data_IF_877034747219
#
_entry.id   IF_877034747219
#
_cell.length_a   1.000
_cell.length_b   1.000
_cell.length_c   1.000
_cell.angle_alpha   90.00
_cell.angle_beta   90.00
_cell.angle_gamma   90.00
#
_symmetry.space_group_name_H-M   'P 1'
#
loop_
_entity.id
_entity.type
_entity.pdbx_description
1 polymer ?
#
# COMPACT_ATOMS: atom_id res chain seq x y z
N UNK A 1 -27.80 -38.13 -13.94
CA UNK A 1 -27.51 -36.85 -13.12
C UNK A 1 -27.79 -35.55 -13.95
N UNK A 2 -28.52 -35.08 -14.56
CA UNK A 2 -28.33 -33.92 -15.55
C UNK A 2 -27.41 -32.72 -14.72
N UNK A 3 -26.25 -32.80 -15.27
CA UNK A 3 -25.44 -31.29 -14.61
C UNK A 3 -26.57 -29.62 -14.63
N UNK A 4 -27.15 -29.54 -13.91
CA UNK A 4 -27.54 -27.83 -13.53
C UNK A 4 -26.78 -27.20 -14.29
N UNK A 5 -27.33 -26.33 -15.70
CA UNK A 5 -26.85 -25.52 -16.15
C UNK A 5 -26.31 -24.62 -14.83
N UNK A 6 -25.26 -23.69 -15.18
CA UNK A 6 -24.55 -22.37 -14.12
C UNK A 6 -25.10 -21.03 -14.34
N UNK A 7 -25.35 -20.94 -15.51
CA UNK A 7 -26.50 -19.65 -15.53
C UNK A 7 -26.87 -19.22 -14.28
N UNK A 8 -28.21 -20.19 -14.39
CA UNK A 8 -29.42 -20.12 -13.17
C UNK A 8 -28.44 -19.82 -12.14
N UNK A 9 -27.73 -20.67 -11.50
CA UNK A 9 -27.20 -21.23 -10.33
C UNK A 9 -26.22 -19.46 -9.98
N UNK A 10 -25.54 -19.19 -11.07
CA UNK A 10 -25.07 -17.70 -11.45
C UNK A 10 -26.10 -16.55 -10.60
N UNK A 11 -27.47 -16.63 -11.40
CA UNK A 11 -28.50 -15.57 -11.44
C UNK A 11 -29.22 -15.71 -9.81
N UNK A 12 -29.03 -17.04 -9.36
CA UNK A 12 -29.49 -16.79 -8.15
C UNK A 12 -28.80 -16.56 -6.99
N UNK A 13 -27.28 -16.66 -7.40
CA UNK A 13 -26.27 -16.18 -6.46
C UNK A 13 -26.13 -14.62 -6.27
N UNK A 14 -26.22 -13.79 -7.45
CA UNK A 14 -26.33 -12.61 -8.05
C UNK A 14 -27.37 -12.08 -6.72
N UNK A 15 -28.58 -12.92 -6.88
CA UNK A 15 -29.76 -12.14 -6.16
C UNK A 15 -29.80 -12.00 -4.75
N UNK A 16 -29.21 -13.59 -3.93
CA UNK A 16 -28.77 -13.66 -2.30
C UNK A 16 -27.97 -12.21 -2.48
N UNK A 17 -26.57 -12.27 -3.06
CA UNK A 17 -25.71 -11.73 -2.81
C UNK A 17 -26.30 -9.92 -2.91
N UNK A 18 -27.14 -9.36 -3.73
CA UNK A 18 -27.85 -7.84 -4.04
C UNK A 18 -28.84 -8.07 -2.70
N UNK A 19 -29.61 -9.01 -1.76
CA UNK A 19 -29.96 -8.64 -0.89
C UNK A 19 -29.20 -8.81 0.62
N UNK A 20 -28.00 -9.43 0.41
CA UNK A 20 -26.99 -9.52 1.71
C UNK A 20 -26.73 -8.56 1.66
N UNK A 21 -26.00 -7.73 0.70
CA UNK A 21 -25.33 -6.39 0.71
C UNK A 21 -25.92 -5.31 0.83
N UNK A 22 -27.24 -4.99 0.53
CA UNK A 22 -27.95 -3.69 0.81
C UNK A 22 -28.52 -3.74 2.39
N UNK A 23 -28.41 -5.17 2.51
CA UNK A 23 -28.78 -5.15 4.13
C UNK A 23 -27.84 -4.73 5.01
N UNK A 24 -26.52 -5.66 4.61
CA UNK A 24 -25.22 -4.64 5.28
C UNK A 24 -25.22 -2.93 5.13
N UNK A 25 -25.09 -2.54 4.01
CA UNK A 25 -25.15 -1.12 3.30
C UNK A 25 -25.59 -0.51 4.45
N UNK A 26 -27.34 -0.78 4.43
CA UNK A 26 -28.34 0.03 5.74
C UNK A 26 -27.83 -0.20 6.36
N UNK A 27 -27.42 -0.94 7.50
CA UNK A 27 -27.16 -1.10 8.92
C UNK A 27 -25.75 -0.97 9.10
N UNK A 28 -25.06 -0.47 8.17
CA UNK A 28 -23.37 0.21 8.76
C UNK A 28 -23.61 1.30 9.04
N UNK A 29 -24.18 2.11 8.18
CA UNK A 29 -24.49 3.73 8.33
C UNK A 29 -25.58 4.67 7.70
N UNK A 30 -25.76 5.87 8.05
CA UNK A 30 -26.98 6.61 7.49
C UNK A 30 -26.68 6.71 5.83
N UNK A 31 -27.40 6.28 5.18
CA UNK A 31 -27.25 6.28 3.90
C UNK A 31 -27.59 8.08 3.31
N UNK A 32 -26.36 8.45 2.70
CA UNK A 32 -26.01 9.45 2.61
C UNK A 32 -26.90 9.71 1.32
N UNK A 33 -27.39 11.67 0.99
CA UNK A 33 -28.71 12.08 0.18
C UNK A 33 -27.80 11.79 -1.26
N UNK A 34 -28.38 11.72 -2.39
CA UNK A 34 -28.10 11.54 -3.64
C UNK A 34 -27.03 13.07 -4.02
N UNK A 35 -26.33 12.80 -4.81
CA UNK A 35 -25.33 13.69 -5.45
C UNK A 35 -25.94 14.79 -6.09
N UNK A 36 -26.68 14.47 -7.13
CA UNK A 36 -27.63 15.16 -7.76
C UNK A 36 -29.11 15.44 -7.53
N UNK A 37 -29.91 16.26 -7.39
CA UNK A 37 -31.68 16.06 -7.32
C UNK A 37 -32.23 17.08 -8.34
N UNK A 38 -33.34 17.14 -8.60
CA UNK A 38 -34.17 18.35 -9.32
C UNK A 38 -35.14 18.59 -8.53
N UNK A 39 -35.30 19.97 -7.87
CA UNK A 39 -35.86 21.36 -6.82
C UNK A 39 -37.00 20.11 -7.26
N UNK A 40 -37.42 20.23 -8.22
CA UNK A 40 -39.22 19.65 -8.38
C UNK A 40 -39.17 18.49 -8.02
N UNK A 41 -38.33 17.44 -8.07
CA UNK A 41 -38.73 15.95 -7.77
C UNK A 41 -37.82 16.09 -6.62
N UNK A 42 -37.42 16.17 -5.47
CA UNK A 42 -36.61 15.59 -3.98
C UNK A 42 -36.54 14.41 -4.20
N UNK A 43 -35.49 13.52 -3.76
CA UNK A 43 -35.15 12.16 -3.62
C UNK A 43 -35.78 11.95 -2.37
N UNK A 44 -37.11 10.81 -2.49
CA UNK A 44 -37.69 10.18 -1.48
C UNK A 44 -36.64 9.39 -0.92
N UNK A 45 -36.10 9.45 0.28
CA UNK A 45 -35.37 9.29 1.34
C UNK A 45 -36.20 7.22 1.82
N UNK A 46 -35.54 5.89 1.38
CA UNK A 46 -36.22 4.74 1.98
C UNK A 46 -36.14 4.66 3.26
N UNK A 47 -37.48 4.48 3.70
CA UNK A 47 -37.39 4.24 5.34
C UNK A 47 -37.00 3.23 5.79
N UNK A 48 -36.55 1.75 5.09
CA UNK A 48 -36.01 0.49 5.55
C UNK A 48 -35.59 -0.13 4.40
N UNK A 49 -34.55 -1.33 4.82
CA UNK A 49 -33.69 -1.70 3.98
C UNK A 49 -34.67 -2.61 3.26
N UNK A 50 -35.72 -3.67 3.82
CA UNK A 50 -36.21 -4.21 3.14
C UNK A 50 -37.30 -4.19 1.98
N UNK A 51 -37.74 -2.37 1.52
CA UNK A 51 -37.94 -1.84 0.52
C UNK A 51 -37.17 -1.42 -0.60
N UNK A 52 -35.58 -1.18 -0.19
CA UNK A 52 -34.79 -1.31 -1.14
C UNK A 52 -34.39 -2.67 -1.80
N UNK A 53 -34.02 -3.64 -0.74
CA UNK A 53 -33.74 -5.21 -0.68
C UNK A 53 -35.28 -5.51 -2.06
N UNK A 54 -36.34 -5.51 -1.62
CA UNK A 54 -37.71 -5.37 -2.53
C UNK A 54 -37.12 -5.22 -4.13
N UNK A 55 -36.81 -3.74 -3.65
CA UNK A 55 -36.82 -2.87 -5.11
C UNK A 55 -35.72 -3.85 -6.26
N UNK A 56 -34.43 -3.59 -5.61
CA UNK A 56 -33.45 -4.34 -5.92
C UNK A 56 -33.17 -6.09 -6.49
N UNK A 57 -34.13 -6.43 -5.70
CA UNK A 57 -34.36 -8.12 -6.08
C UNK A 57 -35.49 -7.77 -7.18
N UNK A 58 -36.28 -7.21 -7.18
CA UNK A 58 -37.31 -7.25 -8.50
C UNK A 58 -36.47 -6.64 -9.82
N UNK A 59 -36.12 -5.71 -9.89
CA UNK A 59 -34.62 -5.04 -10.42
C UNK A 59 -34.19 -6.39 -11.37
N UNK A 60 -33.32 -6.74 -10.69
CA UNK A 60 -32.56 -8.27 -10.70
C UNK A 60 -33.28 -9.53 -12.03
N UNK A 61 -34.62 -9.71 -10.91
CA UNK A 61 -35.21 -10.48 -11.62
C UNK A 61 -36.17 -10.12 -13.01
N UNK A 62 -36.27 -9.03 -13.23
CA UNK A 62 -37.01 -8.58 -14.42
C UNK A 62 -36.02 -8.72 -15.23
N UNK A 63 -34.57 -8.01 -15.11
CA UNK A 63 -33.33 -7.76 -15.76
C UNK A 63 -32.93 -9.23 -16.47
N UNK A 64 -33.38 -9.51 -17.12
CA UNK A 64 -32.74 -10.66 -17.25
C UNK A 64 -32.05 -10.38 -18.94
N UNK A 65 -32.30 -9.99 -19.36
CA UNK A 65 -31.02 -10.10 -20.40
C UNK A 65 -29.90 -8.64 -20.03
N UNK A 66 -30.09 -7.86 -19.29
CA UNK A 66 -28.93 -7.02 -18.70
C UNK A 66 -27.86 -8.08 -18.15
N UNK A 67 -28.60 -9.29 -17.32
CA UNK A 67 -28.23 -9.93 -16.25
C UNK A 67 -26.50 -10.64 -17.40
N UNK A 68 -27.22 -11.06 -18.71
CA UNK A 68 -27.20 -12.11 -19.31
C UNK A 68 -25.47 -11.20 -19.77
N UNK A 69 -26.15 -9.95 -20.35
CA UNK A 69 -24.70 -9.31 -20.66
C UNK A 69 -23.47 -8.97 -20.42
N UNK A 70 -23.94 -9.13 -18.74
CA UNK A 70 -22.61 -8.79 -17.65
C UNK A 70 -21.91 -9.92 -17.27
N UNK A 71 -22.79 -10.96 -17.51
CA UNK A 71 -22.27 -12.31 -17.39
C UNK A 71 -21.17 -12.77 -18.55
N UNK A 72 -21.73 -11.93 -19.76
CA UNK A 72 -20.89 -12.48 -21.08
C UNK A 72 -19.90 -11.62 -21.08
N UNK A 73 -20.21 -11.00 -20.94
CA UNK A 73 -18.51 -9.94 -20.27
C UNK A 73 -17.39 -10.05 -19.67
N UNK A 74 -18.25 -10.22 -18.40
CA UNK A 74 -17.18 -10.96 -17.41
C UNK A 74 -16.22 -12.10 -17.99
N UNK A 75 -16.94 -13.16 -18.71
CA UNK A 75 -16.73 -14.25 -18.92
C UNK A 75 -15.90 -14.11 -19.94
N UNK A 76 -15.62 -13.04 -21.22
CA UNK A 76 -15.13 -12.52 -21.99
C UNK A 76 -13.63 -11.71 -21.60
N UNK A 77 -13.34 -11.33 -20.26
CA UNK A 77 -12.67 -10.94 -19.36
C UNK A 77 -11.67 -11.59 -18.84
N UNK A 78 -12.57 -12.81 -18.14
CA UNK A 78 -11.49 -13.86 -17.47
C UNK A 78 -11.55 -15.24 -17.94
N UNK A 79 -12.32 -15.68 -18.79
CA UNK A 79 -11.91 -16.93 -19.41
C UNK A 79 -11.16 -16.51 -20.55
N UNK A 80 -9.86 -17.44 -20.82
CA UNK A 80 -8.99 -17.07 -21.71
C UNK A 80 -9.71 -18.95 -22.46
N UNK A 81 -10.36 -18.26 -23.56
CA UNK A 81 -10.83 -19.10 -24.90
C UNK A 81 -9.55 -19.96 -25.14
N UNK A 82 -9.66 -21.52 -25.16
CA UNK A 82 -8.75 -22.51 -26.16
C UNK A 82 -9.07 -22.67 -27.79
N UNK A 83 -8.76 -21.79 -28.86
CA UNK A 83 -9.58 -22.68 -29.82
C UNK A 83 -8.75 -23.76 -30.49
N UNK A 84 -7.82 -24.68 -29.99
CA UNK A 84 -7.29 -25.56 -30.74
C UNK A 84 -8.12 -26.64 -30.34
N UNK A 85 -9.34 -26.89 -29.71
CA UNK A 85 -9.89 -27.93 -28.57
C UNK A 85 -11.38 -27.62 -29.16
N UNK A 86 -11.87 -28.91 -29.22
CA UNK A 86 -13.67 -28.94 -29.59
C UNK A 86 -14.65 -28.83 -28.91
N UNK A 87 -14.20 -29.34 -27.81
CA UNK A 87 -14.80 -28.99 -26.77
C UNK A 87 -15.23 -28.18 -25.45
N UNK A 88 -15.11 -26.47 -26.64
CA UNK A 88 -15.26 -25.36 -25.46
C UNK A 88 -16.29 -24.99 -24.93
N UNK A 89 -17.44 -25.41 -25.43
CA UNK A 89 -18.51 -24.82 -24.92
C UNK A 89 -18.81 -26.03 -22.93
N UNK A 90 -18.46 -27.45 -23.24
CA UNK A 90 -18.37 -28.08 -21.97
C UNK A 90 -17.44 -27.56 -20.78
N UNK A 91 -16.38 -26.84 -21.46
CA UNK A 91 -15.38 -26.15 -20.64
C UNK A 91 -15.64 -25.00 -19.85
N UNK A 92 -16.12 -24.53 -21.09
CA UNK A 92 -17.06 -22.91 -20.46
C UNK A 92 -17.85 -23.26 -19.55
N UNK A 93 -18.88 -24.23 -19.50
CA UNK A 93 -19.78 -24.65 -18.23
C UNK A 93 -19.24 -25.43 -17.26
N UNK A 94 -17.99 -25.92 -17.04
CA UNK A 94 -17.13 -26.62 -16.39
C UNK A 94 -16.86 -25.47 -15.33
N UNK A 95 -16.23 -24.43 -16.32
CA UNK A 95 -15.28 -23.36 -15.39
C UNK A 95 -16.29 -22.44 -15.02
N UNK A 96 -17.48 -22.22 -15.63
CA UNK A 96 -18.54 -21.23 -15.16
C UNK A 96 -19.36 -21.79 -13.49
N UNK A 97 -19.13 -23.27 -13.65
CA UNK A 97 -19.69 -24.03 -12.16
C UNK A 97 -19.10 -23.76 -11.27
N UNK A 98 -17.04 -23.82 -11.39
CA UNK A 98 -16.35 -23.49 -10.68
C UNK A 98 -16.25 -22.12 -9.91
N UNK A 99 -16.42 -20.91 -11.17
CA UNK A 99 -16.26 -19.84 -10.19
C UNK A 99 -17.45 -19.10 -10.36
N UNK A 100 -19.06 -19.89 -9.80
CA UNK A 100 -20.29 -19.00 -9.74
C UNK A 100 -19.62 -17.91 -8.58
N UNK A 101 -19.33 -17.80 -7.33
CA UNK A 101 -19.55 -16.80 -6.73
C UNK A 101 -18.08 -15.22 -7.35
N UNK A 102 -17.59 -15.87 -8.13
CA UNK A 102 -16.87 -14.69 -8.61
C UNK A 102 -17.39 -13.79 -9.74
N UNK A 103 -18.25 -14.81 -10.43
CA UNK A 103 -18.71 -14.57 -11.50
C UNK A 103 -19.78 -13.26 -10.80
N UNK A 104 -20.81 -13.82 -9.84
CA UNK A 104 -21.86 -13.01 -9.28
C UNK A 104 -21.50 -11.65 -8.77
N UNK A 105 -19.97 -12.22 -8.03
CA UNK A 105 -19.13 -10.93 -7.65
C UNK A 105 -19.18 -9.85 -8.26
N UNK A 106 -18.74 -9.89 -9.40
CA UNK A 106 -18.38 -9.15 -10.79
C UNK A 106 -19.44 -8.55 -11.18
N UNK A 107 -20.97 -9.23 -11.81
CA UNK A 107 -22.13 -8.91 -12.47
C UNK A 107 -22.77 -8.14 -10.65
N UNK A 108 -22.82 -8.37 -9.18
CA UNK A 108 -23.14 -7.66 -8.80
C UNK A 108 -22.83 -5.92 -8.83
N UNK A 109 -21.06 -6.14 -8.73
CA UNK A 109 -20.67 -5.20 -8.98
C UNK A 109 -20.91 -4.03 -9.88
N UNK A 110 -20.54 -5.06 -11.32
CA UNK A 110 -21.12 -3.91 -12.56
C UNK A 110 -22.98 -3.15 -12.13
N UNK A 111 -23.64 -4.20 -11.88
CA UNK A 111 -24.69 -3.90 -11.34
C UNK A 111 -24.71 -2.44 -10.81
N UNK A 112 -24.37 -2.62 -9.69
CA UNK A 112 -24.24 -1.58 -8.67
C UNK A 112 -23.80 -0.13 -9.13
N UNK A 113 -22.64 -0.30 -9.92
CA UNK A 113 -21.89 0.96 -10.73
C UNK A 113 -23.01 1.70 -11.68
N UNK A 114 -23.25 0.81 -12.51
CA UNK A 114 -24.62 1.34 -13.60
C UNK A 114 -25.79 1.71 -12.35
N UNK A 115 -25.99 1.85 -11.66
CA UNK A 115 -26.97 2.10 -10.90
C UNK A 115 -26.43 3.40 -10.34
N UNK A 116 -25.36 3.75 -10.05
CA UNK A 116 -24.63 5.34 -9.38
C UNK A 116 -24.44 5.84 -10.55
N UNK A 117 -24.25 5.56 -11.85
CA UNK A 117 -23.61 6.01 -13.00
C UNK A 117 -25.15 6.79 -13.55
N UNK A 118 -26.41 6.01 -13.27
CA UNK A 118 -27.78 6.64 -13.75
C UNK A 118 -28.11 7.77 -12.66
N UNK A 119 -27.36 7.83 -11.74
CA UNK A 119 -28.08 8.62 -10.28
C UNK A 119 -26.73 9.79 -10.84
N UNK A 120 -25.81 9.90 -11.58
CA UNK A 120 -24.64 10.93 -11.40
C UNK A 120 -25.01 11.39 -13.05
N UNK A 121 -26.33 11.50 -13.32
CA UNK A 121 -26.42 12.10 -14.57
C UNK A 121 -27.15 13.70 -14.37
N UNK A 122 -26.00 14.71 -14.24
CA UNK A 122 -26.43 15.75 -14.01
C UNK A 122 -27.56 16.23 -14.49
N UNK A 123 -27.96 16.20 -15.65
CA UNK A 123 -29.35 16.73 -15.94
C UNK A 123 -30.62 16.10 -16.10
N UNK A 124 -30.22 14.22 -15.76
CA UNK A 124 -31.46 13.59 -15.38
C UNK A 124 -31.37 12.32 -14.61
N UNK A 125 -30.99 12.87 -12.92
CA UNK A 125 -30.36 12.05 -11.80
C UNK A 125 -31.50 11.38 -11.37
N UNK A 126 -31.61 9.96 -11.44
CA UNK A 126 -32.04 8.70 -11.22
C UNK A 126 -31.81 8.75 -9.56
N UNK A 127 -32.53 10.14 -8.67
CA UNK A 127 -32.25 9.20 -7.01
C UNK A 127 -32.61 7.96 -6.00
N UNK A 128 -33.74 7.53 -6.94
CA UNK A 128 -33.85 6.07 -6.43
C UNK A 128 -32.85 5.15 -7.05
N UNK A 129 -32.11 4.84 -7.94
CA UNK A 129 -30.81 4.01 -8.71
C UNK A 129 -29.85 4.70 -7.40
N UNK A 130 -29.80 6.09 -6.99
CA UNK A 130 -28.36 6.30 -5.87
C UNK A 130 -28.72 5.73 -5.04
N UNK A 131 -30.10 5.47 -4.15
CA UNK A 131 -30.07 4.66 -2.94
C UNK A 131 -29.78 3.15 -3.11
N UNK A 132 -30.22 2.88 -4.09
CA UNK A 132 -30.01 1.18 -4.53
C UNK A 132 -28.80 0.81 -4.74
N UNK A 133 -27.65 1.80 -5.54
CA UNK A 133 -26.79 1.78 -6.20
C UNK A 133 -25.36 1.44 -4.76
N UNK A 134 -25.71 2.72 -4.59
CA UNK A 134 -24.74 3.28 -3.34
C UNK A 134 -24.96 2.16 -2.13
N UNK A 135 -25.81 1.88 -1.62
CA UNK A 135 -26.27 0.48 -0.43
C UNK A 135 -25.60 -0.92 -1.22
N UNK A 136 -25.73 -0.98 -2.25
CA UNK A 136 -25.47 -2.31 -2.67
C UNK A 136 -23.78 -2.55 -3.02
N UNK A 137 -23.44 -1.42 -3.55
CA UNK A 137 -21.80 -1.21 -3.82
C UNK A 137 -21.10 -1.01 -2.04
N UNK A 138 -21.68 -0.14 -0.95
CA UNK A 138 -21.18 -0.24 0.01
C UNK A 138 -21.22 -1.52 0.62
N UNK A 139 -22.08 -1.87 1.01
CA UNK A 139 -22.78 -3.44 1.18
C UNK A 139 -21.39 -4.35 0.90
N UNK A 140 -21.20 -4.50 -0.62
CA UNK A 140 -20.14 -5.13 -0.95
C UNK A 140 -18.69 -4.72 -0.77
N UNK A 141 -18.11 -3.68 -0.54
CA UNK A 141 -17.20 -2.81 0.20
C UNK A 141 -17.01 -3.76 1.56
N UNK A 142 -18.10 -3.46 2.50
CA UNK A 142 -17.99 -3.64 3.74
C UNK A 142 -17.61 -5.37 3.76
N UNK A 143 -18.49 -5.97 2.88
CA UNK A 143 -18.17 -7.60 2.21
C UNK A 143 -16.99 -8.01 2.21
N UNK A 144 -15.57 -7.00 1.87
CA UNK A 144 -14.40 -7.27 1.69
C UNK A 144 -14.75 -7.92 -0.13
N UNK A 145 -15.39 -7.40 -1.15
CA UNK A 145 -15.77 -7.43 -2.33
C UNK A 145 -14.22 -7.54 -3.20
N UNK A 146 -13.50 -8.41 -3.72
CA UNK A 146 -12.62 -8.31 -4.24
C UNK A 146 -12.63 -7.27 -5.39
N UNK A 147 -14.15 -7.47 -6.47
CA UNK A 147 -14.21 -6.61 -7.55
C UNK A 147 -14.91 -5.07 -7.32
N UNK A 148 -15.10 -4.66 -6.21
CA UNK A 148 -15.14 -3.38 -5.65
C UNK A 148 -14.12 -3.09 -5.32
N UNK A 149 -13.15 -3.54 -3.89
CA UNK A 149 -12.16 -2.84 -4.01
C UNK A 149 -10.63 -2.75 -4.90
N UNK A 150 -10.63 -3.71 -6.18
CA UNK A 150 -10.19 -3.36 -7.07
C UNK A 150 -10.89 -2.02 -7.98
N UNK A 151 -11.93 -1.94 -8.05
CA UNK A 151 -12.54 -1.06 -8.81
C UNK A 151 -11.85 0.35 -8.89
N UNK A 152 -11.24 1.12 -9.71
CA UNK A 152 -11.12 2.52 -9.91
C UNK A 152 -11.86 4.05 -9.90
N UNK A 153 -12.71 2.99 -10.86
CA UNK A 153 -13.66 4.07 -10.97
C UNK A 153 -14.76 4.14 -9.84
N UNK A 154 -15.05 3.40 -9.57
CA UNK A 154 -16.39 3.62 -8.23
C UNK A 154 -15.78 4.67 -7.26
N UNK A 155 -14.79 5.04 -6.70
CA UNK A 155 -14.22 5.91 -5.54
C UNK A 155 -14.07 7.20 -6.38
N UNK A 156 -13.96 7.22 -7.53
CA UNK A 156 -13.82 8.53 -8.30
C UNK A 156 -15.51 9.12 -8.87
N UNK A 157 -15.96 8.28 -9.17
CA UNK A 157 -17.24 8.41 -9.26
C UNK A 157 -18.39 8.97 -8.31
N UNK A 158 -18.16 8.46 -7.32
CA UNK A 158 -18.62 8.81 -5.91
C UNK A 158 -17.64 10.46 -5.24
N UNK A 159 -16.23 10.44 -5.17
CA UNK A 159 -15.50 11.67 -5.00
C UNK A 159 -16.25 12.42 -5.72
N UNK A 160 -16.28 12.73 -7.30
CA UNK A 160 -16.38 13.55 -8.07
C UNK A 160 -17.73 13.87 -8.38
N UNK A 161 -19.04 13.11 -8.10
CA UNK A 161 -20.34 12.97 -8.48
C UNK A 161 -20.34 12.91 -10.06
N UNK A 162 -19.10 12.08 -10.68
CA UNK A 162 -19.33 11.84 -12.47
C UNK A 162 -19.42 10.59 -12.65
N UNK A 163 -20.08 9.65 -13.59
CA UNK A 163 -20.66 8.54 -14.45
C UNK A 163 -18.94 8.02 -14.30
N UNK A 164 -18.90 6.56 -14.03
CA UNK A 164 -17.29 5.72 -14.31
C UNK A 164 -16.75 6.24 -15.73
N UNK A 165 -17.34 6.31 -16.51
CA UNK A 165 -16.91 6.81 -17.73
C UNK A 165 -16.01 7.79 -18.64
N UNK A 166 -16.54 9.03 -17.22
CA UNK A 166 -16.02 10.07 -17.47
C UNK A 166 -14.35 10.23 -17.34
N UNK A 167 -14.14 11.26 -17.86
CA UNK A 167 -12.32 11.47 -17.58
C UNK A 167 -11.86 13.16 -16.76
N UNK A 168 -13.20 13.85 -16.33
CA UNK A 168 -12.86 14.99 -15.79
C UNK A 168 -13.54 15.14 -14.79
N UNK A 169 -12.17 15.40 -13.86
CA UNK A 169 -12.43 15.32 -12.22
C UNK A 169 -11.59 16.64 -12.08
N UNK A 170 -12.48 17.53 -12.06
CA UNK A 170 -12.37 19.10 -11.46
C UNK A 170 -12.31 19.53 -10.26
N UNK A 171 -13.45 19.17 -9.58
CA UNK A 171 -13.74 19.39 -8.10
C UNK A 171 -14.55 18.22 -7.66
N UNK A 172 -14.15 18.07 -6.06
CA UNK A 172 -14.79 17.10 -5.70
C UNK A 172 -16.35 17.57 -5.55
N UNK A 173 -17.54 16.07 -5.40
CA UNK A 173 -18.66 16.67 -4.97
C UNK A 173 -18.93 16.73 -3.20
N UNK A 174 -19.38 17.14 -2.98
CA UNK A 174 -19.42 17.34 -1.46
C UNK A 174 -20.52 16.32 -1.34
N UNK A 175 -21.17 16.42 -1.17
CA UNK A 175 -22.29 15.01 -1.18
C UNK A 175 -21.62 13.78 -1.57
N UNK A 176 -20.88 13.98 -2.68
CA UNK A 176 -19.75 12.56 -2.49
C UNK A 176 -18.89 11.88 -1.62
N UNK A 177 -17.97 13.24 -0.97
CA UNK A 177 -17.15 13.39 -0.38
C UNK A 177 -17.67 12.48 0.96
N UNK A 178 -19.02 13.12 1.16
CA UNK A 178 -19.19 12.72 2.47
C UNK A 178 -19.62 11.89 2.59
N UNK A 179 -20.40 10.76 0.95
CA UNK A 179 -20.85 9.55 1.25
C UNK A 179 -19.29 8.44 1.15
N UNK A 180 -18.26 9.25 0.26
CA UNK A 180 -16.93 8.25 0.62
C UNK A 180 -17.07 7.96 2.20
N UNK A 181 -16.44 9.47 2.82
CA UNK A 181 -15.88 9.50 4.26
C UNK A 181 -17.06 8.15 4.84
N UNK A 182 -18.14 8.64 4.94
CA UNK A 182 -19.35 7.62 5.08
C UNK A 182 -18.79 6.35 5.64
N UNK A 183 -18.96 5.78 4.36
CA UNK A 183 -18.31 4.36 3.71
C UNK A 183 -16.84 3.86 4.55
N UNK A 184 -15.84 4.76 3.90
CA UNK A 184 -14.45 4.72 4.72
C UNK A 184 -14.18 4.01 6.40
N UNK A 185 -15.28 4.96 6.98
CA UNK A 185 -15.40 5.14 8.41
C UNK A 185 -16.32 4.16 9.11
N UNK A 186 -17.37 3.82 8.23
CA UNK A 186 -18.16 2.29 8.13
C UNK A 186 -17.60 0.99 8.72
N UNK A 187 -16.09 1.16 8.00
CA UNK A 187 -15.26 -0.05 7.64
C UNK A 187 -14.81 -0.65 8.33
N UNK A 188 -14.93 -1.73 9.48
CA UNK A 188 -14.25 -1.86 10.92
C UNK A 188 -13.29 -3.46 10.22
N UNK A 189 -12.26 -3.68 11.32
CA UNK A 189 -11.50 -4.41 11.19
C UNK A 189 -10.56 -4.60 10.16
N UNK A 190 -10.58 -6.07 10.03
CA UNK A 190 -9.59 -6.28 8.26
C UNK A 190 -10.39 -5.60 7.28
N UNK A 191 -11.30 -5.26 7.30
CA UNK A 191 -12.20 -5.25 6.27
C UNK A 191 -11.92 -3.50 5.64
N UNK A 192 -11.83 -3.12 6.79
CA UNK A 192 -10.91 -1.36 6.91
C UNK A 192 -9.79 -1.40 6.38
N UNK A 193 -8.95 -2.47 6.79
CA UNK A 193 -7.44 -1.81 5.99
C UNK A 193 -7.89 -2.26 4.40
N UNK A 194 -7.99 -3.05 4.09
CA UNK A 194 -8.89 -4.04 2.57
C UNK A 194 -8.97 -2.98 1.69
N UNK A 195 -10.64 -2.10 1.97
CA UNK A 195 -10.96 -0.98 1.89
C UNK A 195 -9.99 0.29 1.40
N UNK A 196 -9.44 0.45 2.83
CA UNK A 196 -8.27 1.75 2.77
C UNK A 196 -7.16 1.24 1.68
N UNK A 197 -6.52 0.59 1.85
CA UNK A 197 -5.80 0.05 1.14
C UNK A 197 -5.55 0.01 -0.41
N UNK A 198 -6.86 -0.23 -0.90
CA UNK A 198 -6.78 -0.01 -2.37
C UNK A 198 -7.49 1.41 -2.74
N UNK A 199 -8.69 2.47 -2.05
CA UNK A 199 -9.15 3.07 -2.66
C UNK A 199 -8.57 4.18 -1.91
N UNK A 200 -7.51 4.67 -1.26
CA UNK A 200 -7.40 5.97 -0.67
C UNK A 200 -6.12 6.02 -1.82
N UNK A 201 -4.95 5.39 -2.38
CA UNK A 201 -4.17 5.41 -3.44
C UNK A 201 -5.05 6.44 -3.99
N UNK A 202 -5.61 5.65 -4.81
CA UNK A 202 -6.89 6.18 -5.52
C UNK A 202 -7.42 7.48 -5.75
N UNK A 203 -7.96 8.06 -4.62
CA UNK A 203 -8.30 9.51 -4.11
C UNK A 203 -6.88 10.30 -3.74
N UNK A 204 -5.91 9.91 -3.06
CA UNK A 204 -4.34 10.65 -3.33
C UNK A 204 -4.04 11.12 -4.25
N UNK A 205 -4.38 10.54 -5.79
CA UNK A 205 -3.88 10.99 -6.64
C UNK A 205 -4.43 12.73 -7.66
N UNK A 206 -5.31 13.03 -6.96
CA UNK A 206 -6.28 13.91 -6.84
C UNK A 206 -6.52 15.39 -5.68
N UNK A 207 -5.51 15.92 -5.98
CA UNK A 207 -4.78 16.99 -4.84
C UNK A 207 -6.41 17.40 -3.96
N UNK A 208 -7.26 17.71 -5.07
CA UNK A 208 -8.84 18.51 -4.75
C UNK A 208 -9.24 17.51 -3.75
N UNK A 209 -9.69 15.76 -4.13
CA UNK A 209 -10.39 14.90 -2.92
C UNK A 209 -9.36 14.56 -1.84
N UNK A 210 -7.89 14.74 -2.09
CA UNK A 210 -7.16 14.44 -1.24
C UNK A 210 -7.53 15.71 0.10
N UNK A 211 -6.73 16.72 0.06
CA UNK A 211 -7.36 17.84 0.80
C UNK A 211 -8.79 17.96 1.86
N UNK A 212 -9.32 17.61 0.98
CA UNK A 212 -11.20 17.54 1.39
C UNK A 212 -11.33 16.23 2.47
N UNK A 213 -11.08 15.20 2.07
CA UNK A 213 -10.98 13.85 2.97
C UNK A 213 -9.72 14.29 4.17
N UNK A 214 -8.52 14.50 3.80
CA UNK A 214 -7.16 14.31 4.30
C UNK A 214 -7.06 12.92 4.41
N UNK A 215 -6.73 12.40 3.33
CA UNK A 215 -6.48 11.18 2.76
C UNK A 215 -5.14 10.95 3.65
N UNK A 216 -4.54 11.74 3.95
CA UNK A 216 -2.45 10.98 4.81
C UNK A 216 -3.22 10.89 5.92
N UNK A 217 -4.30 11.63 7.08
CA UNK A 217 -4.61 10.96 7.97
C UNK A 217 -5.08 9.93 8.15
N UNK A 218 -6.60 9.63 6.98
CA UNK A 218 -7.32 8.52 7.15
C UNK A 218 -6.29 7.36 7.31
N UNK A 219 -5.50 7.73 6.15
CA UNK A 219 -4.43 6.51 5.98
C UNK A 219 -3.36 6.02 7.09
N UNK A 220 -2.72 7.38 7.92
CA UNK A 220 -2.57 7.21 9.11
C UNK A 220 -2.75 6.19 10.32
N UNK A 221 -4.20 6.86 10.05
CA UNK A 221 -5.04 6.05 11.09
C UNK A 221 -5.42 4.79 10.73
N UNK A 222 -5.18 4.24 9.66
CA UNK A 222 -5.94 2.89 9.00
C UNK A 222 -4.64 1.76 9.59
N UNK A 223 -3.03 2.63 9.16
CA UNK A 223 -1.78 1.78 10.11
C UNK A 223 -1.72 1.57 11.14
N UNK A 224 -2.34 2.38 11.79
CA UNK A 224 -2.00 2.30 13.71
C UNK A 224 -3.14 1.48 13.93
N UNK A 225 -4.61 1.22 13.39
CA UNK A 225 -5.25 0.62 14.31
C UNK A 225 -5.01 -1.04 13.43
N UNK A 226 -4.59 -1.03 12.47
CA UNK A 226 -4.45 -2.02 12.08
C UNK A 226 -3.11 -2.38 11.43
N UNK A 227 -1.80 -2.34 12.23
CA UNK A 227 -0.68 -2.79 12.13
C UNK A 227 0.01 -4.05 10.84
N UNK A 228 -0.54 -4.90 11.71
CA UNK A 228 -0.66 -6.31 11.07
C UNK A 228 -0.99 -6.80 9.76
N UNK A 229 -1.75 -5.50 9.34
CA UNK A 229 -2.18 -5.76 7.87
C UNK A 229 -1.69 -5.64 6.75
N UNK A 230 -1.71 -5.59 5.37
CA UNK A 230 -0.67 -5.15 4.78
C UNK A 230 -1.83 -3.40 3.78
N UNK A 231 -0.93 -2.47 4.47
CA UNK A 231 -0.68 -1.26 4.52
C UNK A 231 -0.48 -0.68 3.59
N UNK A 232 0.49 -1.56 2.48
CA UNK A 232 1.14 -0.93 1.25
C UNK A 232 0.81 0.02 0.74
N UNK A 233 -0.79 0.15 0.39
CA UNK A 233 -1.35 1.13 -0.46
C UNK A 233 -1.82 2.70 0.53
N UNK A 234 -2.08 2.43 1.43
CA UNK A 234 -2.11 3.21 2.45
C UNK A 234 -1.02 4.14 2.36
N UNK A 235 0.27 3.61 2.71
CA UNK A 235 1.72 3.99 2.61
C UNK A 235 1.86 5.15 1.35
N UNK A 236 1.45 4.64 -0.05
CA UNK A 236 1.72 4.76 -0.85
C UNK A 236 0.21 6.11 -1.17
N UNK A 237 -0.77 6.49 -0.69
CA UNK A 237 -1.37 7.31 -0.63
C UNK A 237 -0.67 8.51 0.14
N UNK A 238 -0.28 8.42 1.95
CA UNK A 238 0.69 9.01 2.01
C UNK A 238 1.66 10.18 1.33
N UNK A 239 2.39 9.06 0.61
CA UNK A 239 3.25 9.30 -0.63
C UNK A 239 2.96 10.37 -0.93
N UNK A 240 1.95 9.52 -1.78
CA UNK A 240 1.16 10.98 -3.03
C UNK A 240 0.82 12.13 -2.85
N UNK A 241 0.76 11.92 -1.35
CA UNK A 241 0.03 13.20 -1.11
C UNK A 241 1.15 14.30 -0.86
N UNK A 242 2.22 13.65 -0.78
CA UNK A 242 3.40 14.50 -0.95
C UNK A 242 3.65 15.70 -1.89
N UNK A 243 3.62 15.27 -2.94
CA UNK A 243 3.41 16.12 -4.31
C UNK A 243 2.52 17.38 -4.51
N UNK A 244 1.53 17.59 -3.57
CA UNK A 244 0.69 18.90 -3.49
C UNK A 244 0.46 19.01 -1.54
N UNK A 245 0.48 18.54 -0.90
CA UNK A 245 0.29 18.72 0.45
C UNK A 245 1.96 18.03 1.33
N UNK A 246 3.18 18.38 1.30
CA UNK A 246 4.14 18.16 1.92
C UNK A 246 4.17 18.13 3.36
N UNK A 247 3.57 18.77 4.14
CA UNK A 247 3.55 19.07 5.22
C UNK A 247 2.23 18.46 6.45
N UNK A 248 1.31 17.81 5.72
CA UNK A 248 0.72 16.87 5.88
C UNK A 248 0.95 15.60 6.13
N UNK A 249 1.72 15.28 4.92
CA UNK A 249 2.44 13.69 4.85
C UNK A 249 3.72 13.44 5.91
N UNK A 250 4.12 15.48 6.11
CA UNK A 250 5.43 14.86 6.91
C UNK A 250 4.96 14.67 8.16
N UNK A 251 4.19 15.44 8.57
CA UNK A 251 3.30 15.66 10.51
C UNK A 251 2.97 13.40 10.31
N UNK A 252 1.93 13.14 9.27
CA UNK A 252 1.77 11.97 9.16
C UNK A 252 3.08 11.00 9.20
N UNK A 253 3.69 10.88 8.47
CA UNK A 253 4.78 9.94 8.56
C UNK A 253 5.72 10.26 9.57
N UNK A 254 5.60 11.20 10.19
CA UNK A 254 6.57 11.11 11.59
C UNK A 254 5.96 10.66 12.93
N UNK A 255 4.71 11.22 12.96
CA UNK A 255 3.42 10.16 13.52
C UNK A 255 3.83 8.86 13.68
N UNK A 256 4.21 8.00 12.70
CA UNK A 256 3.85 6.98 12.38
C UNK A 256 5.35 6.31 13.01
N UNK A 257 6.54 7.01 12.91
CA UNK A 257 7.74 6.58 13.26
C UNK A 257 7.89 6.61 14.59
N UNK A 258 7.12 7.86 15.51
CA UNK A 258 7.07 8.23 17.02
C UNK A 258 5.95 6.71 17.75
N UNK A 259 4.93 6.52 17.10
CA UNK A 259 3.72 5.72 17.77
C UNK A 259 3.32 4.49 16.88
N UNK A 260 4.34 4.45 15.79
CA UNK A 260 3.96 2.63 15.21
C UNK A 260 4.97 1.57 15.77
N UNK A 261 4.05 0.64 15.09
CA UNK A 261 4.53 -0.66 15.69
C UNK A 261 6.42 -1.35 15.19
N UNK A 262 6.51 -2.10 15.16
CA UNK A 262 7.72 -2.96 13.81
C UNK A 262 6.95 -3.20 13.09
N UNK A 263 5.58 -3.35 12.89
CA UNK A 263 5.27 -3.39 10.93
C UNK A 263 5.31 -2.96 10.17
N UNK A 264 4.83 -1.51 11.41
CA UNK A 264 4.34 -0.07 10.84
C UNK A 264 6.18 0.73 10.28
N UNK A 265 7.54 0.63 11.05
CA UNK A 265 8.59 0.63 10.87
C UNK A 265 8.79 0.03 9.90
N UNK A 266 8.76 -0.96 9.61
CA UNK A 266 9.22 -2.33 7.83
C UNK A 266 8.59 -1.54 7.37
N UNK A 267 7.38 -1.37 7.22
CA UNK A 267 6.61 -0.58 6.01
C UNK A 267 6.93 0.31 5.82
N UNK A 268 7.13 1.52 6.35
CA UNK A 268 8.34 3.05 6.41
C UNK A 268 10.08 2.86 5.76
N UNK A 269 10.56 1.78 6.24
CA UNK A 269 11.68 1.65 5.80
C UNK A 269 11.34 0.67 4.33
N UNK A 270 10.54 0.41 3.74
CA UNK A 270 10.77 -0.59 2.56
C UNK A 270 10.31 0.73 1.85
N UNK A 271 9.51 1.69 2.07
CA UNK A 271 9.09 2.79 1.84
C UNK A 271 9.85 4.11 1.52
N UNK A 272 10.89 3.94 2.44
CA UNK A 272 12.17 5.02 2.52
C UNK A 272 12.97 5.72 0.89
N UNK A 273 13.11 4.53 -0.65
CA UNK A 273 13.69 5.68 -1.95
C UNK A 273 12.10 6.29 -2.37
N UNK A 274 11.01 6.17 -2.55
CA UNK A 274 10.04 6.91 -2.86
C UNK A 274 10.03 7.91 -2.16
N UNK A 275 9.77 8.23 -0.72
CA UNK A 275 9.96 8.94 0.01
C UNK A 275 11.42 10.00 -0.23
N UNK A 276 12.78 9.67 -0.38
CA UNK A 276 13.60 10.13 -0.80
C UNK A 276 14.03 10.83 -1.68
N UNK A 277 13.09 9.85 -3.37
CA UNK A 277 13.12 10.86 -4.24
C UNK A 277 12.27 11.95 -4.45
N UNK A 278 11.42 12.21 -3.72
CA UNK A 278 10.29 13.79 -3.26
C UNK A 278 11.17 14.46 -1.95
N UNK A 279 11.87 13.87 -0.93
CA UNK A 279 12.27 14.94 0.53
C UNK A 279 13.72 14.25 0.90
N UNK A 280 14.87 14.45 0.42
CA UNK A 280 16.11 13.47 1.11
C UNK A 280 16.05 14.16 2.20
N UNK A 281 15.54 15.49 3.33
CA UNK A 281 15.32 15.69 4.53
C UNK A 281 14.49 14.91 4.90
N UNK A 282 13.40 14.81 4.99
CA UNK A 282 12.38 14.00 5.39
C UNK A 282 12.72 12.47 5.58
N UNK A 283 13.13 12.10 4.70
CA UNK A 283 13.87 10.69 4.38
C UNK A 283 14.84 10.71 5.79
N UNK A 284 15.69 11.11 5.58
CA UNK A 284 16.94 11.56 6.55
C UNK A 284 16.38 11.55 8.24
N UNK A 285 15.60 12.52 8.18
CA UNK A 285 14.62 12.78 9.62
C UNK A 285 13.31 11.16 9.55
N UNK A 286 13.13 10.44 8.99
CA UNK A 286 12.27 9.65 9.49
C UNK A 286 13.62 8.27 9.85
N UNK A 287 14.66 7.96 8.63
CA UNK A 287 15.91 7.21 9.24
C UNK A 287 16.09 7.27 10.54
N UNK A 288 16.50 8.65 10.99
CA UNK A 288 16.85 8.85 12.07
C UNK A 288 16.20 8.47 13.42
N UNK A 289 14.90 8.91 13.19
CA UNK A 289 14.12 8.60 14.22
C UNK A 289 13.69 7.06 14.37
N UNK A 290 13.61 6.17 13.07
CA UNK A 290 13.49 4.77 13.45
C UNK A 290 14.93 4.29 14.15
N UNK A 291 16.20 4.63 13.70
CA UNK A 291 17.09 3.98 14.20
C UNK A 291 17.17 4.30 16.23
N UNK A 292 17.09 5.53 16.29
CA UNK A 292 16.61 5.92 17.63
C UNK A 292 15.72 4.87 18.44
N UNK A 293 14.85 4.34 17.77
CA UNK A 293 13.54 3.67 18.35
C UNK A 293 14.16 2.17 18.88
N UNK A 294 15.12 1.93 18.94
CA UNK A 294 16.03 0.62 19.37
C UNK A 294 15.23 -1.05 18.90
N UNK A 295 14.66 -0.50 17.75
CA UNK A 295 14.43 -1.75 17.37
C UNK A 295 15.52 -2.57 16.52
N UNK A 296 15.67 -3.69 17.28
CA UNK A 296 17.08 -4.38 16.94
C UNK A 296 16.70 -5.23 15.13
N UNK A 297 15.44 -5.22 14.97
CA UNK A 297 14.89 -6.65 13.88
C UNK A 297 15.28 -5.31 12.47
N UNK A 298 14.73 -3.97 12.50
CA UNK A 298 14.67 -3.38 11.35
C UNK A 298 15.86 -2.45 11.27
N UNK A 299 16.78 -2.61 12.07
CA UNK A 299 18.23 -2.11 11.96
C UNK A 299 18.98 -2.35 10.30
N UNK A 300 19.03 -3.81 10.11
CA UNK A 300 19.61 -4.26 8.87
C UNK A 300 19.16 -3.75 8.07
N UNK A 301 17.95 -3.03 7.61
CA UNK A 301 17.15 -2.57 6.76
C UNK A 301 17.47 -1.12 6.51
N UNK A 302 17.08 -0.65 7.76
CA UNK A 302 17.88 0.62 7.34
C UNK A 302 19.45 1.15 7.67
N UNK A 303 20.27 0.44 8.06
CA UNK A 303 21.27 0.12 7.92
C UNK A 303 21.76 -0.18 5.77
N UNK A 304 21.06 -0.93 5.10
CA UNK A 304 21.44 -0.97 3.67
C UNK A 304 21.08 0.33 3.10
N UNK A 305 19.82 1.29 3.85
CA UNK A 305 19.32 2.69 2.95
C UNK A 305 20.14 3.56 3.87
N UNK A 306 21.04 3.63 4.76
CA UNK A 306 21.61 4.93 5.24
C UNK A 306 22.56 5.18 4.15
N UNK A 307 23.65 4.64 3.44
CA UNK A 307 24.08 5.55 2.53
C UNK A 307 23.94 5.94 1.42
N UNK A 308 22.79 5.72 0.45
CA UNK A 308 22.06 6.05 -0.42
C UNK A 308 21.38 7.38 0.38
N UNK A 309 20.30 7.75 1.51
CA UNK A 309 20.08 8.54 1.92
C UNK A 309 21.10 9.94 2.43
N UNK A 310 22.18 9.70 2.68
CA UNK A 310 23.18 10.38 3.14
C UNK A 310 24.58 10.37 1.90
N UNK A 311 24.40 10.27 0.88
CA UNK A 311 25.58 10.58 -0.19
C UNK A 311 26.03 11.38 -0.34
N UNK A 312 25.42 13.13 0.00
CA UNK A 312 26.28 14.11 -0.17
C UNK A 312 26.13 14.85 1.29
N UNK A 313 25.94 13.77 2.33
CA UNK A 313 26.61 14.54 4.32
C UNK A 313 26.92 13.19 4.37
N UNK A 314 28.70 12.94 4.62
CA UNK A 314 29.22 12.06 5.32
C UNK A 314 29.34 12.11 6.05
N UNK A 315 29.19 13.28 7.48
CA UNK A 315 29.51 13.25 8.67
C UNK A 315 27.90 12.75 9.38
N UNK A 316 26.97 13.31 8.86
CA UNK A 316 25.50 12.43 9.11
C UNK A 316 25.34 10.89 8.98
N UNK A 317 26.29 10.57 7.70
CA UNK A 317 26.20 8.91 7.63
C UNK A 317 27.50 8.73 8.38
N UNK A 318 28.59 8.62 8.55
CA UNK A 318 29.64 8.21 9.97
C UNK A 318 28.43 8.33 10.77
N UNK A 319 28.08 9.74 11.70
CA UNK A 319 27.26 9.49 12.62
C UNK A 319 26.71 8.14 13.03
N UNK A 320 25.62 8.17 12.11
CA UNK A 320 24.35 7.25 12.45
C UNK A 320 25.16 5.74 11.98
N UNK A 321 25.93 5.49 11.58
CA UNK A 321 26.49 4.14 10.90
C UNK A 321 27.58 4.15 12.42
N UNK A 322 28.27 4.65 13.07
CA UNK A 322 28.90 4.31 14.45
C UNK A 322 27.22 4.27 15.17
N UNK A 323 26.28 4.93 15.28
CA UNK A 323 24.96 4.71 15.97
C UNK A 323 24.81 2.78 15.84
N UNK A 324 24.44 2.45 14.82
CA UNK A 324 23.71 1.48 14.19
C UNK A 324 25.14 0.11 14.32
N UNK A 325 26.34 0.47 14.52
CA UNK A 325 27.65 -0.55 14.99
C UNK A 325 27.46 -0.68 16.17
N UNK A 326 27.53 0.63 17.32
CA UNK A 326 27.13 0.04 18.83
C UNK A 326 26.35 -0.69 18.99
N UNK A 327 25.07 -0.46 18.54
CA UNK A 327 23.68 -1.78 18.87
C UNK A 327 24.39 -2.67 18.68
N UNK A 328 25.68 -3.39 18.15
CA UNK A 328 26.11 -4.73 18.07
C UNK A 328 25.76 -6.06 17.27
N UNK A 329 24.50 -5.26 16.86
CA UNK A 329 23.54 -6.01 15.83
C UNK A 329 24.29 -6.28 14.34
N UNK A 330 25.36 -7.67 14.68
CA UNK A 330 26.26 -8.16 13.63
C UNK A 330 25.71 -8.30 12.44
N UNK A 331 23.60 -8.27 11.77
CA UNK A 331 23.51 -8.47 10.46
C UNK A 331 23.27 -6.92 10.11
N UNK A 332 23.29 -6.17 10.86
CA UNK A 332 23.61 -4.48 10.73
C UNK A 332 24.46 -4.25 10.54
N UNK A 333 25.38 -4.49 11.12
CA UNK A 333 27.10 -4.13 10.75
C UNK A 333 27.18 -4.56 9.02
N UNK A 334 26.94 -5.93 9.04
CA UNK A 334 27.23 -6.73 7.48
C UNK A 334 26.44 -5.65 6.02
N UNK A 335 25.32 -4.96 6.68
CA UNK A 335 24.67 -4.74 5.44
C UNK A 335 24.97 -3.21 5.55
N UNK A 336 25.76 -2.49 6.34
CA UNK A 336 26.59 -1.66 6.43
C UNK A 336 27.92 -1.77 5.32
N UNK A 337 28.68 -2.75 5.55
CA UNK A 337 29.38 -2.98 5.00
C UNK A 337 29.22 -3.32 3.85
N UNK A 338 28.21 -4.21 3.11
CA UNK A 338 27.90 -4.71 2.02
C UNK A 338 27.45 -3.20 0.62
N UNK A 339 26.34 -2.33 1.93
CA UNK A 339 25.71 -1.38 0.75
C UNK A 339 26.12 -0.14 0.92
N UNK A 340 27.43 0.19 1.66
CA UNK A 340 27.93 1.75 2.17
C UNK A 340 29.48 1.42 2.49
N UNK A 341 30.16 0.86 2.97
CA UNK A 341 31.66 0.94 3.37
C UNK A 341 32.43 1.43 2.16
N UNK A 342 32.11 0.30 1.18
CA UNK A 342 33.41 0.65 -0.30
C UNK A 342 32.47 2.10 -0.50
N UNK A 343 32.13 2.68 -0.88
CA UNK A 343 31.59 3.87 -1.12
C UNK A 343 32.40 5.05 -0.41
N UNK A 344 31.87 4.98 0.92
CA UNK A 344 32.57 5.94 2.21
C UNK A 344 33.64 5.93 2.17
N UNK A 345 34.51 4.75 1.77
CA UNK A 345 35.83 4.35 1.54
C UNK A 345 36.71 5.25 0.26
N UNK A 346 35.85 5.14 -0.99
CA UNK A 346 36.10 5.86 -2.02
C UNK A 346 36.27 7.67 -1.89
N UNK A 347 35.49 7.98 -0.77
CA UNK A 347 35.43 9.51 -0.80
C UNK A 347 36.19 9.90 0.73
N UNK A 348 36.29 8.66 1.62
CA UNK A 348 37.21 8.90 2.82
C UNK A 348 38.31 7.83 2.92
N UNK A 349 39.11 7.76 2.52
CA UNK A 349 40.03 6.61 2.29
C UNK A 349 40.96 6.65 3.34
N UNK A 350 41.13 7.70 4.16
CA UNK A 350 41.49 7.40 5.51
C UNK A 350 41.01 6.86 6.72
N UNK A 351 39.53 6.71 6.33
CA UNK A 351 38.66 6.51 7.77
C UNK A 351 38.10 7.34 8.64
N UNK A 352 38.54 8.78 8.84
CA UNK A 352 38.33 9.89 9.65
C UNK A 352 37.42 9.10 10.92
N UNK A 353 36.49 8.87 10.45
CA UNK A 353 34.79 8.17 11.36
C UNK A 353 35.19 7.01 12.25
N UNK A 354 36.26 6.25 11.98
CA UNK A 354 36.70 5.08 12.04
C UNK A 354 35.88 4.41 12.14
N UNK A 355 35.09 4.00 10.87
CA UNK A 355 34.09 2.93 10.86
C UNK A 355 34.04 1.74 10.89
N UNK A 356 35.84 1.53 10.47
CA UNK A 356 36.26 -0.09 9.89
C UNK A 356 36.64 -0.40 11.74
N UNK A 357 37.85 0.19 12.20
CA UNK A 357 38.17 -0.17 13.83
C UNK A 357 36.72 -0.32 14.66
N UNK A 358 36.02 0.35 14.68
CA UNK A 358 34.40 0.33 15.64
C UNK A 358 33.68 -0.94 14.79
N UNK A 359 33.36 -0.82 13.49
CA UNK A 359 32.65 -2.21 12.98
C UNK A 359 33.76 -3.43 12.98
N UNK A 360 34.70 -3.37 13.57
CA UNK A 360 35.64 -4.49 13.49
C UNK A 360 35.19 -5.26 14.77
N UNK A 361 35.64 -3.78 16.22
CA UNK A 361 35.27 -4.22 17.63
C UNK A 361 33.42 -5.09 17.65
N UNK A 362 32.43 -4.61 17.55
CA UNK A 362 31.66 -4.73 17.92
C UNK A 362 30.77 -6.02 16.76
N UNK A 363 31.21 -6.57 15.59
CA UNK A 363 31.27 -7.22 14.30
C UNK A 363 31.52 -8.73 15.14
N UNK A 364 30.56 -9.69 14.48
CA UNK A 364 31.22 -11.47 14.87
C UNK A 364 32.12 -11.32 13.77
N UNK A 365 32.18 -12.45 13.48
CA UNK A 365 33.22 -13.48 12.44
C UNK A 365 33.06 -13.03 10.86
N UNK A 366 31.61 -13.11 10.91
CA UNK A 366 31.41 -13.24 9.26
C UNK A 366 31.53 -11.16 8.42
N UNK A 367 31.31 -10.62 9.97
CA UNK A 367 31.56 -9.07 9.62
C UNK A 367 33.15 -8.94 9.40
N UNK A 368 33.93 -9.67 10.33
CA UNK A 368 35.03 -9.55 10.20
C UNK A 368 36.02 -9.69 9.03
N UNK A 369 35.40 -10.79 8.53
CA UNK A 369 36.17 -11.54 7.64
C UNK A 369 35.79 -10.65 6.29
N UNK A 370 34.60 -10.12 6.34
CA UNK A 370 34.15 -9.01 5.34
C UNK A 370 35.04 -7.77 5.18
N UNK A 371 35.40 -6.99 6.44
CA UNK A 371 35.96 -6.29 6.56
C UNK A 371 37.36 -6.20 6.05
N UNK A 372 38.18 -7.59 6.52
CA UNK A 372 39.24 -7.81 5.77
C UNK A 372 39.56 -7.49 4.79
N UNK A 373 38.39 -7.84 3.52
CA UNK A 373 38.60 -7.35 2.32
C UNK A 373 38.25 -5.95 1.73
N UNK A 374 38.02 -4.77 2.78
CA UNK A 374 37.95 -3.60 2.70
C UNK A 374 39.19 -2.95 3.27
N UNK A 375 40.03 -3.36 4.42
CA UNK A 375 40.92 -3.02 4.98
C UNK A 375 42.34 -3.48 4.08
N UNK A 376 42.20 -4.64 3.33
CA UNK A 376 43.74 -4.75 2.11
C UNK A 376 43.15 -3.84 1.21
N UNK A 377 41.82 -3.35 0.54
CA UNK A 377 41.81 -2.68 -0.58
C UNK A 377 42.06 -0.94 0.08
N UNK A 378 41.84 -0.50 1.69
CA UNK A 378 42.31 0.70 2.00
C UNK A 378 43.70 0.82 1.56
N UNK A 379 44.96 -0.41 2.41
CA UNK A 379 45.91 -0.54 2.51
C UNK A 379 46.92 -0.53 0.81
N UNK A 380 46.31 -0.82 -0.21
CA UNK A 380 46.31 -0.80 -1.53
C UNK A 380 46.01 0.75 -1.88
N UNK A 381 45.86 1.71 -1.10
CA UNK A 381 45.63 3.04 -1.39
C UNK A 381 46.74 3.68 -0.44
N UNK A 382 46.99 3.22 0.61
CA UNK A 382 48.20 4.21 1.57
C UNK A 382 48.33 3.37 2.94
N UNK A 383 49.80 2.78 2.96
CA UNK A 383 50.03 2.02 4.24
C UNK A 383 49.64 2.68 5.24
N UNK A 384 50.08 3.93 5.15
CA UNK A 384 49.55 4.94 6.57
C UNK A 384 47.89 4.92 7.06
N UNK A 385 47.27 4.79 6.04
CA UNK A 385 45.62 4.72 6.51
C UNK A 385 46.21 3.00 6.95
N UNK A 386 46.12 2.21 6.23
CA UNK A 386 46.24 0.82 6.74
C UNK A 386 46.78 0.75 8.42
N UNK A 387 47.62 1.40 8.97
CA UNK A 387 48.34 1.38 10.00
C UNK A 387 47.83 2.31 10.64
N UNK A 388 47.04 3.04 10.61
CA UNK A 388 45.70 3.97 11.55
C UNK A 388 44.52 2.84 11.98
N UNK A 389 44.28 2.17 11.02
CA UNK A 389 43.22 1.64 11.42
C UNK A 389 43.28 0.58 12.08
N UNK A 390 44.86 -0.35 11.58
CA UNK A 390 45.27 -1.73 12.63
C UNK A 390 45.30 -0.91 14.20
N UNK A 391 45.95 0.10 14.50
CA UNK A 391 46.65 0.66 15.56
C UNK A 391 45.61 0.69 16.44
N UNK A 392 44.04 1.10 15.74
CA UNK A 392 42.80 1.43 16.68
C UNK A 392 42.61 0.22 16.81
N UNK A 393 42.46 -1.20 16.15
CA UNK A 393 42.26 -2.25 16.20
C UNK A 393 43.11 -2.55 17.57
N UNK A 394 44.35 -2.64 17.36
CA UNK A 394 45.52 -2.78 18.45
C UNK A 394 45.11 -2.53 19.88
N UNK A 395 44.25 -1.27 19.83
CA UNK A 395 44.16 -0.71 20.93
C UNK A 395 42.93 -1.61 21.96
N UNK A 396 42.28 -2.20 21.19
CA UNK A 396 41.21 -3.53 21.83
C UNK A 396 41.55 -4.97 21.95
N UNK A 397 42.30 -5.12 20.73
CA UNK A 397 42.71 -6.56 20.45
C UNK A 397 43.80 -6.50 20.29
N UNK A 398 45.45 -7.11 20.57
CA UNK A 398 46.29 -6.83 20.29
C UNK A 398 46.42 -8.60 18.79
N UNK A 399 46.07 -9.37 19.58
CA UNK A 399 46.06 -10.28 18.95
C UNK A 399 45.82 -10.40 17.37
N UNK A 400 43.94 -9.96 17.64
CA UNK A 400 43.62 -9.36 16.00
C UNK A 400 44.30 -8.65 14.77
N UNK A 401 44.76 -7.42 15.74
CA UNK A 401 45.50 -6.64 14.75
C UNK A 401 47.09 -7.66 13.98
N UNK A 402 47.76 -8.01 15.18
CA UNK A 402 49.13 -8.96 14.61
C UNK A 402 48.61 -9.63 13.39
N UNK A 403 47.37 -10.43 13.98
CA UNK A 403 46.85 -11.61 12.72
C UNK A 403 46.71 -10.74 11.33
N UNK A 404 46.26 -9.77 11.55
CA UNK A 404 45.30 -8.94 10.39
C UNK A 404 46.72 -8.28 9.50
N UNK A 405 47.63 -7.78 10.09
CA UNK A 405 49.34 -7.47 9.75
C UNK A 405 49.50 -8.54 9.09
N UNK A 406 49.43 -9.78 9.53
CA UNK A 406 50.33 -10.84 9.23
C UNK A 406 49.50 -11.51 7.48
N UNK A 407 47.90 -11.45 7.65
CA UNK A 407 47.47 -11.83 6.63
C UNK A 407 47.33 -11.25 5.26
N UNK A 408 47.42 -9.68 5.73
CA UNK A 408 47.58 -8.87 4.50
C UNK A 408 48.84 -8.58 4.05
N UNK A 409 49.99 -8.79 5.04
CA UNK A 409 51.55 -9.45 4.71
C UNK A 409 51.68 -10.28 3.11
N UNK A 410 51.34 -11.15 3.79
CA UNK A 410 51.27 -12.23 3.10
C UNK A 410 50.13 -12.57 1.63
N UNK A 411 49.13 -11.32 1.36
CA UNK A 411 48.41 -10.98 0.08
C UNK A 411 49.33 -10.04 -0.77
N UNK A 412 50.00 -8.96 -0.10
CA UNK A 412 50.66 -8.08 -0.68
C UNK A 412 52.01 -8.92 -1.44
N UNK A 413 51.91 -9.70 -1.30
CA UNK A 413 53.40 -10.42 -2.30
C UNK A 413 53.07 -11.21 -3.16
N UNK A 414 52.04 -11.05 -4.07
CA UNK A 414 51.15 -11.55 -4.98
C UNK A 414 51.27 -10.12 -6.00
#
# INVERSE_FOLDING_TARGET
MRRRESNPIIFEKVGEMIGNSIEIGWNSFRIPDPIYEVPDFPAIRPIQASTLKRQALGLHAIDKTGFNLRLENSILRTYKKNYAQFDHEERLEIWMSQNVAFLADQIVTEMGTQWVDLSLDEKHPDTDRWYLGFCLLAGRALQGSESVLKSESIPLSLAFGIPSDSRKFDFPHPKGMMALTSLLNAAEGKVSSLLHNSWLPILAVYESSSVVMDVSKIATACIHNHPESDNSGCMSAIIQVMAYDMASATRNLISLVDNGTQSTHTLLCDNLDPILGRSQPLALQLLKGMVLNKNEAILPMLASKLYPICRHDQDTYTRMALEIIQSGNDKAIRSLIEYGFRQYLQDNPDDTGMLLSTAWKFGGDISKSRLRGLIVLQKKKSDLYFEKTVSEIESFSKSEADQLRLDVSARSGE
#
